data_IF_400245386356
#
_entry.id   IF_400245386356
#
_cell.length_a   1.000
_cell.length_b   1.000
_cell.length_c   1.000
_cell.angle_alpha   90.00
_cell.angle_beta   90.00
_cell.angle_gamma   90.00
#
_symmetry.space_group_name_H-M   'P 1'
#
loop_
_entity.id
_entity.type
_entity.pdbx_description
1 polymer ?
#
# COMPACT_ATOMS: atom_id res chain seq x y z
N UNK A 1 31.33 6.67 -0.79
CA UNK A 1 30.07 6.03 -0.67
C UNK A 1 29.23 7.81 -0.68
N UNK A 2 28.01 7.67 -1.53
CA UNK A 2 27.06 8.58 -1.79
C UNK A 2 25.70 8.40 -1.14
N UNK A 3 24.85 9.22 -0.82
CA UNK A 3 23.70 9.22 -0.33
C UNK A 3 22.83 9.98 -0.74
N UNK A 4 21.75 9.61 -1.24
CA UNK A 4 20.40 10.05 -1.81
C UNK A 4 19.28 9.99 -1.33
N UNK A 5 18.20 10.97 -1.20
CA UNK A 5 16.88 11.12 -0.87
C UNK A 5 15.99 12.45 0.05
N UNK A 6 14.67 12.41 0.05
CA UNK A 6 14.06 13.91 -0.25
C UNK A 6 14.14 13.89 1.60
N UNK A 7 14.45 15.28 1.71
CA UNK A 7 14.44 15.79 3.59
C UNK A 7 15.47 14.92 4.04
N UNK A 8 14.70 14.73 5.23
CA UNK A 8 15.52 13.55 6.45
C UNK A 8 16.12 12.19 5.91
N UNK A 9 15.19 11.81 4.54
CA UNK A 9 15.11 10.75 4.39
C UNK A 9 16.41 10.29 3.65
N UNK A 10 17.38 8.76 4.03
CA UNK A 10 17.91 8.03 3.09
C UNK A 10 17.57 7.14 1.93
N UNK A 11 17.63 7.02 1.07
CA UNK A 11 16.60 6.26 0.10
C UNK A 11 17.00 5.85 -0.90
N UNK A 12 18.62 6.02 -1.29
CA UNK A 12 19.63 5.56 -2.11
C UNK A 12 20.99 5.69 -1.35
N UNK A 13 21.73 4.76 -1.68
CA UNK A 13 23.10 4.30 -1.45
C UNK A 13 23.86 4.19 -2.98
N UNK A 14 25.34 4.73 -2.91
CA UNK A 14 25.83 4.41 -4.06
C UNK A 14 27.34 4.25 -3.62
N UNK A 15 27.71 2.57 -3.94
CA UNK A 15 29.09 2.17 -3.39
C UNK A 15 29.83 1.31 -4.12
N UNK A 16 31.29 1.10 -4.27
CA UNK A 16 31.84 0.39 -4.94
C UNK A 16 31.84 -1.08 -3.97
N UNK A 17 31.67 -1.67 -4.86
CA UNK A 17 31.62 -3.56 -4.23
C UNK A 17 32.74 -4.87 -5.55
N UNK A 18 33.81 -4.50 -4.99
CA UNK A 18 34.28 -5.28 -5.72
C UNK A 18 35.35 -4.70 -7.18
N UNK A 19 35.31 -3.27 -7.51
CA UNK A 19 35.20 -2.37 -8.60
C UNK A 19 34.21 -2.27 -9.48
N UNK A 20 32.83 -2.69 -8.85
CA UNK A 20 31.82 -2.90 -9.96
C UNK A 20 30.66 -1.30 -8.68
N UNK A 21 30.13 -0.27 -9.38
CA UNK A 21 29.22 1.14 -8.52
C UNK A 21 28.28 -0.46 -8.50
N UNK A 22 27.62 0.20 -7.35
CA UNK A 22 26.56 -0.90 -6.68
C UNK A 22 25.36 0.80 -6.60
N UNK A 23 24.10 0.54 -7.01
CA UNK A 23 23.16 1.42 -6.70
C UNK A 23 22.06 0.32 -5.55
N UNK A 24 21.93 0.68 -4.41
CA UNK A 24 21.32 0.28 -3.63
C UNK A 24 19.65 1.06 -3.29
N UNK A 25 18.82 0.60 -3.46
CA UNK A 25 17.65 1.06 -3.22
C UNK A 25 17.18 0.81 -1.85
N UNK A 26 16.56 1.89 -1.22
CA UNK A 26 15.83 0.87 0.13
C UNK A 26 14.98 0.69 -0.28
N UNK A 27 13.89 0.54 -0.84
CA UNK A 27 12.47 -0.27 -1.46
C UNK A 27 12.81 -1.55 -1.71
N UNK A 28 14.48 -1.97 -2.74
CA UNK A 28 14.54 -3.12 -3.15
C UNK A 28 15.36 -4.06 -1.69
N UNK A 29 15.86 -3.22 -1.05
CA UNK A 29 16.61 -3.95 0.09
C UNK A 29 15.36 -4.43 0.91
N UNK A 30 14.46 -3.95 1.57
CA UNK A 30 13.24 -4.16 2.11
C UNK A 30 12.79 -5.45 1.66
N UNK A 31 12.53 -5.43 0.08
CA UNK A 31 11.42 -6.49 -0.71
C UNK A 31 12.61 -7.61 -0.53
N UNK A 32 13.92 -7.42 -0.65
CA UNK A 32 14.85 -8.31 -1.14
C UNK A 32 14.61 -9.04 -2.09
N UNK A 33 14.52 -7.73 -3.16
CA UNK A 33 15.06 -7.59 -5.13
C UNK A 33 15.97 -7.74 -5.72
N UNK A 34 17.25 -7.41 -4.11
CA UNK A 34 18.56 -7.43 -4.78
C UNK A 34 19.08 -8.26 -3.80
N UNK A 35 19.98 -9.10 -4.24
CA UNK A 35 20.65 -10.41 -3.71
C UNK A 35 21.99 -10.07 -3.71
N UNK A 36 22.68 -10.28 -2.47
CA UNK A 36 24.02 -10.26 -2.56
C UNK A 36 24.68 -11.68 -2.47
N UNK A 37 25.81 -12.14 -3.29
CA UNK A 37 26.21 -13.50 -3.36
C UNK A 37 27.06 -13.95 -2.42
N UNK A 38 27.35 -13.32 -1.56
CA UNK A 38 27.64 -13.63 -0.30
C UNK A 38 26.75 -13.90 1.35
N UNK A 39 25.51 -13.37 0.49
CA UNK A 39 23.90 -13.69 1.44
C UNK A 39 23.20 -14.86 0.23
N UNK A 40 23.43 -16.68 1.10
CA UNK A 40 22.91 -17.13 -0.12
C UNK A 40 21.41 -17.65 0.65
N UNK A 41 21.23 -17.31 1.69
CA UNK A 41 19.68 -17.62 2.93
C UNK A 41 19.14 -15.87 2.98
N UNK A 42 18.06 -15.39 2.56
CA UNK A 42 16.98 -14.68 2.88
C UNK A 42 15.80 -15.07 3.78
N UNK A 43 15.68 -14.03 4.75
CA UNK A 43 14.75 -14.34 5.56
C UNK A 43 13.32 -14.49 4.81
N UNK A 44 12.36 -14.94 5.29
CA UNK A 44 10.90 -15.30 4.48
C UNK A 44 10.71 -14.30 4.19
N UNK A 45 10.29 -13.40 4.67
CA UNK A 45 9.88 -11.67 4.09
C UNK A 45 10.60 -11.15 3.26
N UNK A 46 11.98 -11.63 2.71
CA UNK A 46 12.49 -11.03 1.62
C UNK A 46 12.30 -12.64 0.43
N UNK A 47 11.88 -13.31 0.73
CA UNK A 47 11.52 -13.69 -0.58
C UNK A 47 10.50 -13.52 -1.36
N UNK A 48 10.72 -13.65 -2.84
CA UNK A 48 9.52 -13.35 -4.18
C UNK A 48 8.07 -14.07 -3.48
N UNK A 49 8.10 -15.08 -3.07
CA UNK A 49 6.79 -15.42 -2.87
C UNK A 49 6.00 -14.65 -1.88
N UNK A 50 6.71 -14.01 -0.41
CA UNK A 50 6.44 -13.09 0.51
C UNK A 50 5.42 -11.68 -0.20
N UNK A 51 6.34 -11.18 -1.54
CA UNK A 51 5.94 -10.09 -2.14
C UNK A 51 4.82 -10.53 -3.40
N UNK A 52 4.81 -12.13 -3.66
CA UNK A 52 3.38 -11.98 -4.25
C UNK A 52 2.52 -12.38 -3.80
N UNK A 53 2.55 -13.11 -2.58
CA UNK A 53 1.32 -13.09 -1.87
C UNK A 53 1.05 -11.83 -1.32
N UNK A 54 1.17 -11.18 -0.74
CA UNK A 54 1.14 -9.72 -0.24
C UNK A 54 0.42 -8.95 -1.66
N UNK A 55 1.03 -9.26 -2.86
CA UNK A 55 0.16 -8.73 -3.91
C UNK A 55 -0.67 -9.45 -4.25
N UNK A 56 -0.98 -10.85 -4.39
CA UNK A 56 -2.42 -11.40 -4.31
C UNK A 56 -3.10 -11.31 -3.24
N UNK A 57 -3.33 -11.00 -2.25
CA UNK A 57 -3.71 -10.50 -1.04
C UNK A 57 -4.43 -9.31 -1.68
N UNK A 58 -3.69 -7.81 -1.66
CA UNK A 58 -4.09 -6.86 -2.47
C UNK A 58 -4.73 -6.71 -3.54
N UNK A 59 -4.84 -7.82 -4.85
CA UNK A 59 -5.74 -8.05 -5.90
C UNK A 59 -6.55 -8.62 -5.61
N UNK A 60 -6.78 -9.45 -4.61
CA UNK A 60 -8.26 -10.06 -4.32
C UNK A 60 -8.73 -8.97 -3.26
N UNK A 61 -8.24 -8.37 -2.83
CA UNK A 61 -9.00 -7.24 -1.99
C UNK A 61 -9.45 -5.76 -2.44
N UNK A 62 -8.96 -5.70 -3.62
CA UNK A 62 -9.18 -4.76 -4.86
C UNK A 62 -10.61 -5.04 -6.18
N UNK A 63 -10.16 -6.09 -6.43
CA UNK A 63 -11.35 -7.03 -7.09
C UNK A 63 -12.67 -6.90 -6.34
N UNK A 64 -12.94 -7.20 -5.23
CA UNK A 64 -14.26 -7.28 -4.32
C UNK A 64 -14.46 -5.76 -4.06
N UNK A 65 -13.66 -4.81 -4.19
CA UNK A 65 -14.14 -3.32 -3.84
C UNK A 65 -14.48 -2.94 -5.13
N UNK A 66 -13.76 -3.28 -6.19
CA UNK A 66 -14.66 -2.72 -7.23
C UNK A 66 -15.85 -3.73 -7.49
N UNK A 67 -16.25 -5.06 -7.18
CA UNK A 67 -17.11 -5.54 -7.20
C UNK A 67 -18.38 -4.74 -6.64
N UNK A 68 -17.91 -4.15 -5.28
CA UNK A 68 -18.71 -3.60 -4.20
C UNK A 68 -19.26 -2.63 -4.91
N UNK A 69 -18.29 -1.64 -4.99
CA UNK A 69 -18.64 -0.49 -6.18
C UNK A 69 -19.71 -0.28 -7.35
N UNK A 70 -19.23 -0.99 -8.08
CA UNK A 70 -20.54 -1.86 -9.39
C UNK A 70 -21.15 -1.96 -8.91
N UNK A 71 -21.87 -3.13 -8.40
CA UNK A 71 -22.72 -3.26 -7.35
C UNK A 71 -24.09 -1.83 -6.67
N UNK A 72 -23.17 -1.35 -6.47
CA UNK A 72 -23.77 -0.36 -5.99
C UNK A 72 -24.00 1.06 -6.58
N UNK A 73 -23.31 0.61 -8.11
CA UNK A 73 -24.24 1.91 -9.66
C UNK A 73 -24.71 1.16 -10.16
N UNK A 74 -24.99 -0.28 -10.77
CA UNK A 74 -26.34 -0.88 -11.12
C UNK A 74 -27.03 -1.51 -10.57
N UNK A 75 -28.23 -1.37 -10.75
CA UNK A 75 -29.52 -1.36 -10.92
C UNK A 75 -29.59 -3.32 -10.09
N UNK A 76 -28.92 -3.65 -9.23
CA UNK A 76 -29.34 -5.31 -9.24
C UNK A 76 -30.29 -5.84 -7.76
N UNK A 77 -31.03 -7.04 -7.77
CA UNK A 77 -31.72 -7.31 -6.93
C UNK A 77 -30.76 -7.48 -5.26
N UNK A 78 -29.83 -7.17 -5.24
CA UNK A 78 -28.97 -7.26 -3.89
C UNK A 78 -29.29 -6.25 -2.82
N UNK A 79 -29.74 -6.85 -1.99
CA UNK A 79 -29.76 -5.58 -0.56
C UNK A 79 -28.66 -4.96 0.15
N UNK A 80 -28.46 -3.60 0.50
CA UNK A 80 -27.54 -2.70 0.45
C UNK A 80 -26.54 -3.52 1.57
N UNK A 81 -27.22 -4.15 2.59
CA UNK A 81 -26.50 -5.40 3.36
C UNK A 81 -25.33 -6.47 2.67
N UNK A 82 -25.85 -6.92 1.73
CA UNK A 82 -25.39 -8.04 0.70
C UNK A 82 -23.95 -7.14 -0.03
N UNK A 83 -24.38 -6.09 -0.46
CA UNK A 83 -23.36 -5.14 -1.06
C UNK A 83 -21.86 -5.10 -0.34
N UNK A 84 -23.35 -4.40 1.18
CA UNK A 84 -21.73 -4.09 2.28
C UNK A 84 -20.70 -5.16 2.73
N UNK A 85 -21.38 -6.34 2.61
CA UNK A 85 -20.68 -7.75 2.64
C UNK A 85 -19.61 -8.23 2.07
N UNK A 86 -19.38 -7.82 0.61
CA UNK A 86 -18.66 -7.30 -0.25
C UNK A 86 -17.61 -6.87 -0.58
N UNK A 87 -17.70 -5.61 -0.10
CA UNK A 87 -16.91 -4.55 0.67
C UNK A 87 -15.81 -4.97 1.93
N UNK A 88 -16.78 -5.45 3.04
CA UNK A 88 -16.31 -5.82 3.99
C UNK A 88 -15.01 -7.30 3.58
N UNK A 89 -15.71 -7.77 3.03
CA UNK A 89 -14.76 -9.23 2.73
C UNK A 89 -13.76 -8.54 1.93
N UNK A 90 -13.47 -7.26 1.01
CA UNK A 90 -12.56 -6.95 0.82
C UNK A 90 -11.37 -6.30 1.04
N UNK A 91 -11.98 -5.91 2.67
CA UNK A 91 -11.01 -5.29 3.45
C UNK A 91 -9.93 -6.03 3.96
N UNK A 92 -10.48 -7.24 4.05
CA UNK A 92 -9.87 -8.64 4.94
C UNK A 92 -8.52 -8.31 4.44
N UNK A 93 -8.65 -8.54 2.76
CA UNK A 93 -7.41 -9.15 2.26
C UNK A 93 -6.28 -7.93 2.34
N UNK A 94 -7.22 -6.57 2.02
CA UNK A 94 -6.13 -5.78 2.07
C UNK A 94 -5.61 -5.36 3.78
N UNK A 95 -6.07 -5.75 4.59
CA UNK A 95 -5.34 -5.55 6.41
C UNK A 95 -4.69 -6.84 6.26
N UNK A 96 -4.73 -7.61 5.51
CA UNK A 96 -3.63 -9.09 5.25
C UNK A 96 -2.46 -8.52 4.61
N UNK A 97 -2.98 -7.70 3.92
CA UNK A 97 -1.25 -6.94 2.65
C UNK A 97 -0.42 -6.28 3.59
N UNK A 98 -1.52 -5.11 3.88
CA UNK A 98 -0.97 -3.99 5.19
C UNK A 98 -0.47 -4.67 5.80
N UNK A 99 -0.57 -5.28 6.53
CA UNK A 99 0.43 -5.78 7.80
C UNK A 99 1.49 -6.63 7.27
N UNK A 100 1.80 -7.82 6.26
CA UNK A 100 2.69 -7.99 6.15
C UNK A 100 3.80 -7.28 4.73
N UNK A 101 3.19 -6.01 4.47
CA UNK A 101 3.96 -5.15 3.92
C UNK A 101 4.83 -4.14 5.16
N UNK A 102 4.22 -3.99 6.35
CA UNK A 102 4.30 -3.30 7.76
C UNK A 102 5.63 -4.59 8.12
N UNK A 103 5.09 -5.96 8.55
CA UNK A 103 5.98 -6.76 9.29
C UNK A 103 7.28 -6.69 8.10
N UNK A 104 7.42 -6.80 7.10
CA UNK A 104 8.36 -6.72 5.92
C UNK A 104 9.12 -5.59 6.39
N UNK A 105 8.84 -4.57 6.39
CA UNK A 105 9.33 -3.26 6.94
C UNK A 105 10.00 -3.04 8.38
N UNK A 106 9.25 -3.75 9.38
CA UNK A 106 9.57 -3.73 10.91
C UNK A 106 11.07 -4.90 10.63
N UNK A 107 11.05 -5.98 9.81
CA UNK A 107 11.89 -6.74 10.09
C UNK A 107 13.35 -6.95 9.27
N UNK A 108 13.06 -5.70 8.18
CA UNK A 108 13.84 -5.70 7.67
C UNK A 108 15.48 -4.94 7.87
N UNK A 109 16.76 -4.92 7.03
CA UNK A 109 17.79 -5.08 8.44
C UNK A 109 18.22 -3.73 8.02
N UNK A 110 18.70 -2.55 8.82
CA UNK A 110 19.13 -1.23 8.66
C UNK A 110 19.78 -0.88 7.66
N UNK A 111 19.13 -0.18 6.56
CA UNK A 111 19.73 0.52 5.31
C UNK A 111 21.16 1.09 5.39
N UNK A 112 22.20 -0.03 5.97
CA UNK A 112 23.84 0.69 5.70
C UNK A 112 24.67 -0.64 5.76
N UNK A 113 25.54 -0.52 5.65
CA UNK A 113 26.56 -1.15 4.86
C UNK A 113 27.46 -1.82 6.32
N UNK A 114 27.40 -0.98 7.38
CA UNK A 114 28.19 -1.31 8.83
C UNK A 114 26.92 -1.93 9.70
N UNK A 115 25.83 -2.10 9.15
CA UNK A 115 24.88 -2.47 10.24
C UNK A 115 25.04 -3.58 10.58
N UNK A 116 24.92 -3.98 12.16
CA UNK A 116 24.96 -5.15 12.49
C UNK A 116 24.16 -5.85 11.83
N UNK A 117 24.40 -7.34 11.87
CA UNK A 117 23.59 -8.57 10.95
C UNK A 117 22.91 -8.34 12.33
N UNK A 118 21.53 -7.78 12.33
CA UNK A 118 20.00 -7.87 13.49
C UNK A 118 19.99 -9.53 13.39
N UNK A 119 20.41 -10.05 14.36
CA UNK A 119 19.92 -11.96 14.30
C UNK A 119 19.01 -11.41 16.32
N UNK A 120 17.85 -11.99 16.25
CA UNK A 120 17.30 -12.85 17.03
C UNK A 120 15.63 -12.34 17.39
N UNK A 121 15.11 -10.88 17.32
CA UNK A 121 13.80 -10.76 17.70
C UNK A 121 13.07 -10.23 16.39
N UNK A 122 11.99 -10.96 16.25
CA UNK A 122 10.89 -10.71 15.36
C UNK A 122 10.04 -9.64 15.74
N UNK A 123 10.05 -8.60 14.89
CA UNK A 123 8.68 -7.56 15.23
C UNK A 123 7.91 -7.93 14.64
N UNK A 124 6.82 -7.46 15.01
CA UNK A 124 5.66 -7.35 14.22
C UNK A 124 5.05 -6.32 13.68
N UNK A 125 5.15 -5.12 14.53
CA UNK A 125 4.96 -3.68 13.84
C UNK A 125 6.52 -3.04 14.27
N UNK A 126 7.47 -2.98 14.67
CA UNK A 126 8.78 -2.22 15.07
C UNK A 126 8.87 -1.31 15.05
N UNK A 127 9.20 -0.03 15.03
CA UNK A 127 9.70 1.00 15.14
C UNK A 127 11.03 1.72 14.31
N UNK A 128 10.52 2.07 13.19
CA UNK A 128 11.27 3.39 12.61
C UNK A 128 11.15 4.65 11.74
N UNK A 129 11.01 5.34 13.09
CA UNK A 129 10.63 6.68 12.37
C UNK A 129 11.36 7.55 11.48
N UNK A 130 12.55 7.04 11.25
CA UNK A 130 13.44 7.94 10.14
C UNK A 130 13.33 7.03 8.52
N UNK A 131 12.60 5.90 9.02
CA UNK A 131 12.79 5.16 7.74
C UNK A 131 11.08 5.07 6.81
N UNK A 132 10.95 5.82 5.61
CA UNK A 132 10.23 6.37 5.02
C UNK A 132 9.02 5.22 4.78
N UNK A 133 9.68 4.00 4.29
CA UNK A 133 9.16 2.91 3.68
C UNK A 133 8.29 2.18 5.00
N UNK A 134 8.64 1.92 6.03
CA UNK A 134 8.47 1.61 6.84
C UNK A 134 6.95 2.87 8.05
N UNK A 135 7.16 3.88 7.79
CA UNK A 135 6.44 5.20 7.43
C UNK A 135 5.22 5.07 7.12
N UNK A 136 5.18 4.35 5.68
CA UNK A 136 4.48 4.31 4.45
C UNK A 136 3.82 2.86 5.13
N UNK A 137 4.32 1.64 5.35
CA UNK A 137 3.31 0.84 5.99
C UNK A 137 2.92 0.60 7.05
N UNK A 138 3.48 1.03 7.98
CA UNK A 138 2.58 1.20 9.40
C UNK A 138 1.35 2.21 8.92
N UNK A 139 1.80 3.25 8.20
CA UNK A 139 0.63 4.21 8.31
C UNK A 139 -0.78 3.34 7.17
N UNK A 140 -0.04 2.61 6.72
CA UNK A 140 -1.13 1.66 5.49
C UNK A 140 -1.32 1.14 5.97
N UNK A 141 -1.16 0.14 7.00
CA UNK A 141 -1.71 -0.29 7.74
C UNK A 141 -2.92 -0.07 8.82
N UNK A 142 -2.25 0.72 9.24
CA UNK A 142 -3.20 1.51 10.32
C UNK A 142 -4.37 1.77 9.71
N UNK A 143 -4.54 2.39 8.53
CA UNK A 143 -5.47 2.78 7.60
C UNK A 143 -6.49 1.68 6.92
N UNK A 144 -5.62 0.37 6.91
CA UNK A 144 -6.79 -0.72 6.36
C UNK A 144 -7.49 -0.81 7.43
N UNK A 145 -6.89 -0.81 8.93
CA UNK A 145 -7.90 -1.54 10.70
C UNK A 145 -9.01 -0.57 10.45
N UNK A 146 -8.79 0.76 10.22
CA UNK A 146 -9.82 1.96 10.13
C UNK A 146 -10.99 1.40 9.39
N UNK A 147 -10.43 0.91 7.91
CA UNK A 147 -11.32 0.70 6.93
C UNK A 147 -12.05 -0.58 6.99
N UNK A 148 -11.21 -1.39 8.16
CA UNK A 148 -12.11 -2.46 8.12
C UNK A 148 -13.41 -1.96 9.16
N UNK A 149 -12.96 -1.35 10.48
CA UNK A 149 -13.99 -0.58 10.80
C UNK A 149 -14.93 -0.12 10.22
N UNK A 150 -15.52 0.36 9.12
CA UNK A 150 -15.91 1.19 8.34
C UNK A 150 -17.04 0.35 7.83
N UNK A 151 -16.58 -0.71 6.78
CA UNK A 151 -17.09 -1.46 6.51
C UNK A 151 -17.93 -2.69 6.62
N UNK A 152 -17.08 -3.15 7.98
CA UNK A 152 -17.74 -3.77 9.03
C UNK A 152 -19.12 -3.17 9.46
N UNK A 153 -18.91 -1.86 9.89
CA UNK A 153 -20.00 -1.15 10.93
C UNK A 153 -21.41 -0.67 9.56
N UNK A 154 -20.69 -0.59 8.15
CA UNK A 154 -21.59 0.01 7.09
C UNK A 154 -22.26 -1.67 6.94
N UNK A 155 -22.37 -2.55 7.16
CA UNK A 155 -23.14 -3.82 6.98
C UNK A 155 -24.83 -3.90 7.11
N UNK A 156 -24.52 -2.97 8.88
CA UNK A 156 -25.62 -2.85 9.57
C UNK A 156 -25.68 -1.49 10.26
N UNK A 157 -25.74 -0.58 9.44
CA UNK A 157 -25.91 0.84 9.57
C UNK A 157 -26.91 1.35 10.75
N UNK A 158 -26.73 2.04 11.97
CA UNK A 158 -27.53 2.33 12.93
C UNK A 158 -28.28 3.58 12.09
N UNK A 159 -29.94 3.69 13.17
CA UNK A 159 -31.15 4.27 12.11
C UNK A 159 -30.50 6.38 12.19
N UNK A 160 -29.63 5.94 13.34
CA UNK A 160 -28.84 7.57 13.71
C UNK A 160 -27.86 8.57 12.90
N UNK A 161 -28.07 8.88 12.08
CA UNK A 161 -27.40 9.36 11.00
C UNK A 161 -25.89 10.16 11.71
N UNK A 162 -25.97 10.66 13.01
CA UNK A 162 -24.80 10.99 13.72
C UNK A 162 -24.05 9.93 13.81
N UNK A 163 -24.66 8.68 14.38
CA UNK A 163 -23.76 7.48 14.88
C UNK A 163 -22.81 7.03 13.34
N UNK A 164 -23.81 6.97 12.63
CA UNK A 164 -23.04 6.46 11.07
C UNK A 164 -21.84 7.57 10.71
N UNK A 165 -21.98 8.80 11.30
CA UNK A 165 -20.64 9.30 10.84
C UNK A 165 -19.65 9.02 11.77
N UNK A 166 -19.67 9.10 13.12
CA UNK A 166 -18.90 8.35 13.71
C UNK A 166 -18.31 6.99 13.59
N UNK A 167 -19.26 5.82 13.07
CA UNK A 167 -18.84 4.65 12.92
C UNK A 167 -18.10 4.20 12.20
N UNK A 168 -19.05 4.90 10.42
CA UNK A 168 -18.95 4.21 9.77
C UNK A 168 -17.83 5.55 8.54
N UNK A 169 -18.66 6.77 8.43
CA UNK A 169 -17.80 7.84 8.06
C UNK A 169 -16.67 8.35 8.60
N UNK A 170 -16.54 8.43 9.64
CA UNK A 170 -15.17 8.90 10.60
C UNK A 170 -13.79 8.04 10.49
N UNK A 171 -14.16 6.17 10.35
CA UNK A 171 -13.02 5.83 10.22
C UNK A 171 -12.72 5.25 9.06
N UNK A 172 -13.60 5.32 8.11
CA UNK A 172 -13.01 5.62 6.65
C UNK A 172 -12.18 6.76 5.89
N UNK A 173 -12.73 7.96 6.57
CA UNK A 173 -11.89 9.01 6.36
C UNK A 173 -10.41 9.35 6.85
N UNK A 174 -10.41 8.93 8.47
CA UNK A 174 -8.72 8.40 9.40
C UNK A 174 -8.08 7.27 7.87
N UNK A 175 -8.94 6.56 7.34
CA UNK A 175 -8.45 5.39 6.47
C UNK A 175 -7.99 5.96 5.35
N UNK A 176 -8.70 6.73 4.61
CA UNK A 176 -8.39 7.58 3.11
C UNK A 176 -7.01 8.30 3.46
N UNK A 177 -6.99 9.05 4.52
CA UNK A 177 -5.67 10.22 5.05
C UNK A 177 -4.32 9.45 5.51
N UNK A 178 -4.45 7.96 5.89
CA UNK A 178 -3.81 7.63 6.03
C UNK A 178 -2.88 6.48 4.83
N UNK A 179 -3.95 6.16 4.21
CA UNK A 179 -4.19 5.91 2.77
C UNK A 179 -2.86 7.16 1.59
N UNK A 180 -3.49 7.77 1.58
CA UNK A 180 -2.57 9.16 1.08
C UNK A 180 -1.16 9.28 1.48
N UNK A 181 -0.96 9.40 2.89
CA UNK A 181 0.06 9.65 3.59
C UNK A 181 1.41 8.75 3.32
N UNK A 182 0.70 7.58 3.02
CA UNK A 182 1.29 6.31 2.91
C UNK A 182 2.02 5.89 0.99
N UNK A 183 1.04 6.31 0.32
CA UNK A 183 1.05 6.77 -0.78
C UNK A 183 1.98 7.56 -1.15
N UNK A 184 1.89 8.68 -0.36
CA UNK A 184 2.93 9.73 -0.45
C UNK A 184 4.75 9.59 -0.19
N UNK A 185 4.63 8.78 0.82
CA UNK A 185 5.67 8.24 1.29
C UNK A 185 6.36 6.90 0.92
N UNK A 186 5.76 6.10 0.33
CA UNK A 186 5.77 5.33 -0.87
C UNK A 186 6.64 6.13 -1.99
N UNK A 187 6.10 7.15 -2.85
CA UNK A 187 6.12 7.82 -3.99
C UNK A 187 7.59 8.79 -3.83
N UNK A 188 8.14 9.00 -2.10
CA UNK A 188 8.95 9.81 -1.56
C UNK A 188 10.54 8.96 -1.73
N UNK A 189 10.27 7.79 -1.10
CA UNK A 189 10.72 6.43 -1.31
C UNK A 189 11.74 6.01 -2.43
N UNK A 190 10.74 5.93 -3.80
CA UNK A 190 10.84 5.09 -4.90
C UNK A 190 11.30 6.13 -5.50
N UNK A 191 10.96 7.36 -5.88
CA UNK A 191 11.75 8.68 -6.53
C UNK A 191 12.76 9.75 -5.63
N UNK A 192 13.83 9.12 -4.45
CA UNK A 192 14.57 9.51 -4.05
C UNK A 192 14.44 11.14 -4.10
N UNK A 193 13.36 12.29 -3.90
CA UNK A 193 13.00 13.06 -4.27
C UNK A 193 11.37 14.11 -3.73
N UNK A 194 10.98 14.97 -3.56
CA UNK A 194 9.43 14.93 -3.05
C UNK A 194 8.64 14.98 -4.50
N UNK A 195 9.39 15.14 -5.41
CA UNK A 195 9.15 14.64 -6.82
C UNK A 195 10.05 14.08 -8.33
N UNK A 196 9.52 13.50 -8.92
CA UNK A 196 10.02 12.60 -9.90
C UNK A 196 8.88 12.01 -10.67
N UNK A 197 9.79 12.22 -11.91
CA UNK A 197 8.67 11.23 -13.22
C UNK A 197 9.46 10.37 -14.03
N UNK A 198 9.49 9.02 -13.43
CA UNK A 198 10.06 7.63 -14.14
C UNK A 198 9.02 6.63 -14.18
N UNK A 199 8.07 6.91 -15.43
CA UNK A 199 7.35 6.08 -16.26
C UNK A 199 7.92 4.95 -16.76
N UNK A 200 9.33 4.86 -16.87
CA UNK A 200 9.87 3.64 -17.03
C UNK A 200 10.14 2.31 -15.83
N UNK A 201 10.81 3.09 -15.13
CA UNK A 201 10.77 2.15 -13.51
C UNK A 201 9.70 1.66 -12.99
N UNK A 202 9.72 0.33 -13.20
CA UNK A 202 8.10 -0.14 -12.20
C UNK A 202 8.18 -0.22 -11.00
N UNK A 203 9.57 0.14 -10.24
CA UNK A 203 8.59 0.96 -9.18
C UNK A 203 8.06 1.76 -9.01
N UNK A 204 8.39 2.81 -9.17
CA UNK A 204 7.55 3.79 -9.45
C UNK A 204 6.54 3.80 -9.93
N UNK A 205 6.11 3.12 -11.63
CA UNK A 205 4.96 2.71 -11.85
C UNK A 205 4.04 1.73 -10.77
N UNK A 206 4.28 1.09 -9.93
CA UNK A 206 3.67 0.54 -8.76
C UNK A 206 2.94 1.77 -7.81
N UNK A 207 4.34 2.42 -7.73
CA UNK A 207 3.88 3.25 -6.34
C UNK A 207 2.88 4.89 -6.73
N UNK A 208 3.45 4.92 -8.09
CA UNK A 208 2.22 5.84 -8.25
C UNK A 208 0.77 5.93 -8.81
N UNK A 209 0.86 4.41 -9.18
CA UNK A 209 -0.41 4.09 -9.32
C UNK A 209 -1.60 3.77 -8.28
N UNK A 210 -0.66 2.93 -7.20
CA UNK A 210 -1.18 3.13 -6.01
C UNK A 210 -1.52 4.53 -5.36
N UNK A 211 -0.47 5.65 -5.66
CA UNK A 211 -0.87 6.67 -4.69
C UNK A 211 -2.11 7.92 -5.64
N UNK A 212 -2.05 7.51 -7.07
CA UNK A 212 -3.16 7.91 -7.78
C UNK A 212 -4.91 7.10 -7.04
N UNK A 213 -4.70 5.58 -6.98
CA UNK A 213 -5.56 5.04 -6.14
C UNK A 213 -6.39 5.73 -4.61
N UNK A 214 -4.98 5.99 -4.20
CA UNK A 214 -5.47 6.53 -2.50
C UNK A 214 -6.46 8.27 -2.69
N UNK A 215 -5.86 8.86 -3.82
CA UNK A 215 -6.39 9.95 -4.19
C UNK A 215 -7.92 9.69 -4.41
N UNK A 216 -8.40 8.78 -5.51
CA UNK A 216 -9.29 8.40 -5.92
C UNK A 216 -10.28 7.91 -4.03
N UNK A 217 -9.27 7.07 -3.44
CA UNK A 217 -10.48 6.43 -1.96
C UNK A 217 -10.72 7.64 -1.57
N UNK A 218 -9.68 8.89 -1.12
CA UNK A 218 -10.06 9.95 -0.18
C UNK A 218 -11.00 10.83 -0.95
N UNK A 219 -11.42 11.06 -2.42
CA UNK A 219 -12.50 12.00 -3.14
C UNK A 219 -14.16 10.91 -2.63
N UNK A 220 -13.71 9.91 -2.58
CA UNK A 220 -14.58 9.06 -2.47
C UNK A 220 -15.38 9.42 -1.25
N UNK A 221 -14.16 9.03 0.11
CA UNK A 221 -14.55 9.50 1.34
C UNK A 221 -15.00 11.25 1.85
N UNK A 222 -14.07 12.09 0.86
CA UNK A 222 -14.84 13.49 1.05
C UNK A 222 -16.30 13.76 0.14
N UNK A 223 -16.72 12.75 -0.62
CA UNK A 223 -17.85 12.64 -0.97
C UNK A 223 -19.22 12.20 -0.51
N UNK A 224 -18.28 10.96 -0.06
CA UNK A 224 -19.42 10.55 1.65
C UNK A 224 -19.95 11.30 2.59
N UNK A 225 -19.25 12.37 3.21
CA UNK A 225 -19.64 13.88 3.76
C UNK A 225 -20.77 14.22 2.85
N UNK A 226 -21.37 14.64 3.23
CA UNK A 226 -22.61 15.31 2.87
C UNK A 226 -23.63 14.55 1.17
N UNK A 227 -24.87 15.01 1.62
CA UNK A 227 -26.21 16.24 2.74
C UNK A 227 -27.66 15.14 2.91
N UNK A 228 -27.94 15.48 4.30
CA UNK A 228 -29.11 15.91 4.83
C UNK A 228 -30.35 15.89 3.51
N UNK A 229 -30.36 15.98 2.59
CA UNK A 229 -30.84 16.28 1.70
C UNK A 229 -31.27 14.86 0.48
N UNK A 230 -32.53 14.40 0.32
CA UNK A 230 -33.20 13.37 -0.21
C UNK A 230 -32.67 13.44 -1.84
N UNK A 231 -32.03 14.49 -2.18
CA UNK A 231 -31.77 14.41 -3.96
C UNK A 231 -30.71 14.44 -4.84
N UNK A 232 -29.32 14.08 -3.51
CA UNK A 232 -27.88 14.00 -4.48
C UNK A 232 -27.75 13.07 -4.58
N UNK A 233 -28.28 11.96 -5.50
CA UNK A 233 -28.04 10.37 -6.04
C UNK A 233 -26.45 10.81 -6.84
N UNK A 234 -26.15 12.02 -7.67
CA UNK A 234 -25.06 11.85 -8.33
C UNK A 234 -23.71 12.18 -7.18
N UNK A 235 -24.05 12.01 -6.30
CA UNK A 235 -22.95 12.42 -5.28
C UNK A 235 -22.46 10.79 -5.03
N UNK A 236 -24.07 10.47 -4.65
CA UNK A 236 -23.54 8.70 -4.21
C UNK A 236 -22.83 7.80 -5.31
N UNK A 237 -23.17 8.17 -6.47
CA UNK A 237 -22.60 7.68 -7.37
C UNK A 237 -20.90 7.70 -7.80
N UNK A 238 -20.95 9.14 -7.73
CA UNK A 238 -19.75 9.82 -7.50
C UNK A 238 -18.48 9.54 -7.18
N UNK A 239 -18.49 9.05 -6.06
CA UNK A 239 -18.37 8.28 -4.41
C UNK A 239 -18.04 7.37 -4.98
N UNK A 240 -18.84 6.07 -5.48
CA UNK A 240 -18.61 4.98 -5.57
C UNK A 240 -17.72 4.89 -6.93
N UNK A 241 -18.03 5.59 -8.22
CA UNK A 241 -17.36 5.68 -9.32
C UNK A 241 -15.47 5.91 -9.15
N UNK A 242 -15.40 6.82 -8.15
CA UNK A 242 -14.06 6.94 -7.39
C UNK A 242 -13.76 5.45 -6.63
N UNK A 243 -14.72 5.15 -5.45
CA UNK A 243 -14.25 3.82 -5.01
C UNK A 243 -13.74 2.48 -6.43
N UNK A 244 -14.56 2.42 -7.12
CA UNK A 244 -14.44 1.65 -8.57
C UNK A 244 -12.64 2.23 -9.02
N UNK A 245 -12.47 3.07 -9.48
CA UNK A 245 -11.48 3.54 -9.91
C UNK A 245 -10.13 3.54 -9.11
N UNK A 246 -10.31 4.13 -8.07
CA UNK A 246 -9.27 3.75 -6.65
C UNK A 246 -9.16 2.17 -7.03
N UNK A 247 -9.91 1.27 -6.20
CA UNK A 247 -9.76 -0.26 -6.63
C UNK A 247 -8.80 -0.88 -7.90
N UNK A 248 -9.13 -0.16 -9.16
CA UNK A 248 -8.83 -0.68 -10.02
C UNK A 248 -7.45 -0.16 -10.18
N UNK A 249 -6.99 1.21 -9.69
CA UNK A 249 -5.79 1.32 -9.63
C UNK A 249 -4.69 0.93 -8.32
N UNK A 250 -5.92 0.00 -7.25
CA UNK A 250 -4.86 -1.09 -6.18
C UNK A 250 -4.77 -2.68 -7.13
N UNK A 251 -5.50 -2.21 -7.86
CA UNK A 251 -5.49 -4.21 -8.85
C UNK A 251 -4.10 -3.87 -9.18
N UNK A 252 -4.47 -2.76 -10.08
CA UNK A 252 -2.97 -2.88 -11.58
C UNK A 252 -1.81 -2.42 -10.60
N UNK A 253 -1.45 -1.90 -9.31
CA UNK A 253 -0.31 -1.69 -8.30
C UNK A 253 0.01 -3.25 -8.22
N UNK A 254 -1.43 -3.74 -7.58
CA UNK A 254 -0.75 -5.23 -6.64
C UNK A 254 -0.57 -5.80 -7.87
N UNK A 255 -0.90 -6.27 -9.40
CA UNK A 255 -0.46 -6.87 -10.27
C UNK A 255 0.89 -6.55 -10.51
N UNK A 256 1.35 -5.59 -10.93
CA UNK A 256 2.35 -5.37 -11.28
C UNK A 256 3.91 -5.36 -9.86
N UNK A 257 3.07 -5.24 -8.65
CA UNK A 257 3.86 -5.87 -7.34
C UNK A 257 4.13 -7.50 -7.65
N UNK A 258 3.22 -8.63 -8.13
CA UNK A 258 3.76 -9.76 -8.23
C UNK A 258 4.37 -9.96 -9.59
N UNK A 259 4.42 -8.88 -10.86
CA UNK A 259 5.29 -9.14 -11.79
C UNK A 259 7.24 -9.13 -11.33
N UNK A 260 6.94 -7.69 -10.02
CA UNK A 260 8.07 -7.13 -9.63
C UNK A 260 8.68 -7.93 -8.57
N UNK A 261 7.89 -9.23 -8.17
CA UNK A 261 8.61 -10.03 -7.05
C UNK A 261 9.11 -11.20 -7.96
N UNK A 262 9.24 -11.26 -8.95
CA UNK A 262 9.86 -12.70 -9.91
C UNK A 262 11.08 -11.87 -10.74
N UNK A 263 11.47 -10.66 -10.52
CA UNK A 263 12.74 -10.05 -11.14
C UNK A 263 13.65 -9.75 -10.30
N UNK A 264 14.05 -10.54 -9.37
CA UNK A 264 14.88 -10.91 -8.37
C UNK A 264 16.90 -10.35 -9.15
N UNK A 265 16.93 -9.54 -8.67
CA UNK A 265 18.78 -9.13 -9.38
C UNK A 265 19.76 -10.11 -8.52
N UNK A 266 20.50 -10.33 -9.02
CA UNK A 266 21.57 -10.53 -8.27
C UNK A 266 23.01 -10.32 -8.64
N UNK A 267 23.28 -8.91 -7.43
CA UNK A 267 24.78 -8.34 -7.75
C UNK A 267 25.57 -9.17 -8.41
N UNK A 268 26.62 -8.46 -9.99
CA UNK A 268 27.52 -9.24 -10.30
C UNK A 268 26.91 -9.63 -11.22
N UNK A 269 25.54 -10.39 -12.13
CA UNK A 269 24.67 -10.45 -12.92
C UNK A 269 24.26 -9.34 -13.86
N UNK A 270 24.91 -7.49 -13.34
CA UNK A 270 24.81 -6.79 -14.76
C UNK A 270 25.60 -7.03 -15.96
N UNK A 271 24.86 -8.03 -16.31
CA UNK A 271 25.37 -8.06 -17.95
C UNK A 271 25.29 -6.58 -18.37
N UNK A 272 26.22 -6.36 -19.09
CA UNK A 272 26.51 -4.79 -20.27
C UNK A 272 24.65 -4.64 -20.61
#
# INVERSE_FOLDING_TARGET
MATQGAGPFVTLRTYLHHGTLVRWRARQHRKGLLRHPDQPTVPVWQQPAYNWWTGLSFSIGSLLFMLGAALSLLHTPLTPVQIGIVFFLGSIPFTIAGFLQNFQAANSTNFSRNAPRSADRLHLLGRRPHDPGWLSTITQFAGTVAFNFNTFDAIHPDAKWYIQDLTIWLPGMIGSVLFLLSGYLAFVETSHAFWSWKPRDLDWQIVFINFLGCVFFMTAGVLAYVPKSNDLTWIVNLANIHLWLGALCFLIGALLMMRESRQVETLGQQTQ
#
